data_IF_155492433220
#
_entry.id   IF_155492433220
#
_cell.length_a   1.000
_cell.length_b   1.000
_cell.length_c   1.000
_cell.angle_alpha   90.00
_cell.angle_beta   90.00
_cell.angle_gamma   90.00
#
_symmetry.space_group_name_H-M   'P 1'
#
loop_
_entity.id
_entity.type
_entity.pdbx_description
1 polymer ?
#
# COMPACT_ATOMS: atom_id res chain seq x y z
N UNK A 1 -22.10 32.17 -44.14
CA UNK A 1 -23.48 32.40 -44.07
C UNK A 1 -22.84 33.97 -43.82
N UNK A 2 -23.19 35.10 -44.46
CA UNK A 2 -22.49 36.63 -43.97
C UNK A 2 -23.96 37.07 -42.90
N UNK A 3 -23.42 36.97 -41.75
CA UNK A 3 -24.81 37.33 -40.67
C UNK A 3 -24.71 39.02 -40.69
N UNK A 4 -25.25 39.29 -41.40
CA UNK A 4 -25.91 41.16 -41.75
C UNK A 4 -26.11 41.16 -40.06
N UNK A 5 -26.17 42.09 -39.62
CA UNK A 5 -26.80 43.16 -38.18
C UNK A 5 -27.85 44.16 -39.10
N UNK A 6 -29.08 44.00 -38.95
CA UNK A 6 -29.49 44.59 -39.83
C UNK A 6 -30.68 45.58 -38.66
N UNK A 7 -30.60 45.12 -37.54
CA UNK A 7 -31.74 45.94 -36.45
C UNK A 7 -31.26 46.08 -35.04
N UNK A 8 -31.08 47.00 -34.25
CA UNK A 8 -30.65 47.30 -32.75
C UNK A 8 -31.18 45.87 -31.87
N UNK A 9 -32.53 45.21 -31.97
CA UNK A 9 -32.94 44.33 -31.61
C UNK A 9 -32.39 42.91 -31.54
N UNK A 10 -31.72 42.79 -33.26
CA UNK A 10 -30.78 42.13 -33.38
C UNK A 10 -29.56 41.85 -32.77
N UNK A 11 -28.84 43.25 -33.00
CA UNK A 11 -27.52 43.25 -31.85
C UNK A 11 -27.51 42.65 -30.64
N UNK A 12 -28.71 43.37 -30.16
CA UNK A 12 -29.37 42.86 -28.64
C UNK A 12 -28.87 41.51 -28.18
N UNK A 13 -29.92 40.86 -29.04
CA UNK A 13 -30.12 39.33 -29.18
C UNK A 13 -28.86 38.55 -29.37
N UNK A 14 -27.85 38.61 -30.14
CA UNK A 14 -26.88 38.34 -30.58
C UNK A 14 -25.77 38.58 -29.28
N UNK A 15 -25.55 39.63 -28.83
CA UNK A 15 -24.95 40.25 -27.18
C UNK A 15 -25.29 38.81 -26.01
N UNK A 16 -26.49 39.16 -26.09
CA UNK A 16 -27.17 37.82 -25.06
C UNK A 16 -27.09 36.50 -25.34
N UNK A 17 -26.90 35.63 -26.91
CA UNK A 17 -26.24 34.53 -27.38
C UNK A 17 -25.10 34.49 -26.79
N UNK A 18 -24.08 35.77 -27.22
CA UNK A 18 -22.48 35.55 -27.26
C UNK A 18 -22.34 35.45 -25.52
N UNK A 19 -22.50 36.44 -24.80
CA UNK A 19 -22.74 36.09 -23.28
C UNK A 19 -23.12 34.43 -22.71
N UNK A 20 -23.98 33.83 -23.11
CA UNK A 20 -24.44 32.63 -22.41
C UNK A 20 -23.80 31.73 -23.12
N UNK A 21 -23.33 31.88 -24.85
CA UNK A 21 -21.91 30.77 -24.90
C UNK A 21 -20.65 31.28 -24.64
N UNK A 22 -20.00 32.38 -23.85
CA UNK A 22 -18.91 32.77 -23.45
C UNK A 22 -19.37 32.18 -21.50
N UNK A 23 -20.03 32.37 -21.29
CA UNK A 23 -20.27 31.87 -19.63
C UNK A 23 -20.34 30.56 -19.49
N UNK A 24 -20.86 30.13 -20.90
CA UNK A 24 -20.63 28.10 -20.71
C UNK A 24 -19.30 27.86 -21.24
N UNK A 25 -18.46 28.73 -21.74
CA UNK A 25 -16.92 28.19 -22.25
C UNK A 25 -16.05 28.60 -21.07
N UNK A 26 -16.32 29.55 -20.21
CA UNK A 26 -15.60 29.92 -18.62
C UNK A 26 -15.88 28.99 -18.01
N UNK A 27 -17.06 28.06 -17.84
CA UNK A 27 -17.34 27.07 -17.02
C UNK A 27 -17.09 25.86 -16.85
N UNK A 28 -16.64 25.50 -18.41
CA UNK A 28 -16.28 24.56 -18.91
C UNK A 28 -15.00 24.44 -18.82
N UNK A 29 -13.90 25.47 -19.13
CA UNK A 29 -12.83 25.98 -19.01
C UNK A 29 -12.24 25.63 -17.54
N UNK A 30 -12.98 26.18 -16.55
CA UNK A 30 -13.00 26.07 -15.07
C UNK A 30 -12.85 24.58 -14.87
N UNK A 31 -14.03 23.74 -15.34
CA UNK A 31 -14.08 22.15 -14.76
C UNK A 31 -12.59 21.49 -15.07
N UNK A 32 -12.75 21.47 -16.42
CA UNK A 32 -11.14 21.26 -17.26
C UNK A 32 -9.97 21.76 -16.49
N UNK A 33 -9.78 22.91 -16.08
CA UNK A 33 -8.67 23.42 -15.08
C UNK A 33 -8.58 22.54 -13.56
N UNK A 34 -10.00 22.09 -12.59
CA UNK A 34 -10.10 21.45 -11.85
C UNK A 34 -9.71 19.93 -12.26
N UNK A 35 -10.17 19.07 -13.21
CA UNK A 35 -10.09 17.71 -13.51
C UNK A 35 -8.39 17.71 -13.90
N UNK A 36 -7.85 18.45 -14.57
CA UNK A 36 -6.40 18.35 -14.80
C UNK A 36 -5.70 18.77 -13.25
N UNK A 37 -6.02 19.81 -12.74
CA UNK A 37 -5.35 20.15 -11.40
C UNK A 37 -5.12 18.53 -10.74
N UNK A 38 -6.69 17.96 -10.45
CA UNK A 38 -7.35 16.70 -9.58
C UNK A 38 -6.01 15.65 -9.95
N UNK A 39 -5.81 15.47 -11.50
CA UNK A 39 -5.07 14.75 -12.34
C UNK A 39 -3.82 14.23 -11.89
N UNK A 40 -2.96 15.54 -11.37
CA UNK A 40 -1.55 15.96 -11.38
C UNK A 40 -1.60 15.45 -10.12
N UNK A 41 -2.62 15.09 -9.52
CA UNK A 41 -1.75 15.02 -7.58
C UNK A 41 -1.35 13.73 -7.37
N UNK A 42 -0.48 13.28 -6.29
CA UNK A 42 0.72 12.05 -6.37
C UNK A 42 -0.01 11.50 -6.50
N UNK A 43 -1.42 10.99 -5.60
CA UNK A 43 -2.27 10.02 -6.02
C UNK A 43 -2.90 9.46 -7.10
N UNK A 44 -3.27 10.53 -7.73
CA UNK A 44 -3.82 10.00 -9.16
C UNK A 44 -3.08 9.83 -10.24
N UNK A 45 -1.59 10.60 -9.70
CA UNK A 45 -0.30 10.17 -10.57
C UNK A 45 0.25 8.37 -10.65
N UNK A 46 0.10 7.97 -9.31
CA UNK A 46 0.44 7.18 -8.57
C UNK A 46 -0.63 6.09 -8.95
N UNK A 47 -1.95 6.23 -9.23
CA UNK A 47 -3.14 5.30 -9.30
C UNK A 47 -3.51 5.23 -11.18
N UNK A 48 -2.83 6.52 -11.68
CA UNK A 48 -2.95 6.04 -13.36
C UNK A 48 -1.91 5.40 -13.61
N UNK A 49 -0.70 5.66 -13.54
CA UNK A 49 0.73 4.08 -13.38
C UNK A 49 0.27 3.41 -13.14
N UNK A 50 0.30 2.95 -11.93
CA UNK A 50 -0.05 1.60 -11.49
C UNK A 50 -1.09 1.04 -12.45
N UNK A 51 -2.16 1.60 -12.78
CA UNK A 51 -3.33 0.98 -13.81
C UNK A 51 -3.01 1.10 -15.36
N UNK A 52 -2.01 1.99 -15.79
CA UNK A 52 -1.26 1.49 -17.12
C UNK A 52 -0.46 0.41 -17.02
N UNK A 53 0.35 -0.11 -16.12
CA UNK A 53 1.18 -0.54 -16.27
C UNK A 53 0.57 -2.25 -15.46
N UNK A 54 -0.41 -2.03 -14.97
CA UNK A 54 -0.66 -3.45 -14.09
C UNK A 54 -1.79 -3.76 -15.83
N UNK A 55 -2.15 -3.32 -16.71
CA UNK A 55 -2.88 -3.63 -17.57
C UNK A 55 -1.92 -4.98 -18.56
N UNK A 56 -0.70 -4.95 -18.92
CA UNK A 56 0.00 -5.99 -19.10
C UNK A 56 0.27 -7.32 -17.73
N UNK A 57 -0.21 -8.80 -18.50
CA UNK A 57 -0.24 -9.86 -17.26
C UNK A 57 0.99 -9.98 -16.63
N UNK A 58 1.76 -9.85 -17.62
CA UNK A 58 3.33 -9.98 -17.05
C UNK A 58 3.84 -9.23 -15.80
N UNK A 59 3.64 -7.85 -15.91
CA UNK A 59 3.96 -6.94 -15.01
C UNK A 59 2.48 -6.62 -13.65
N UNK A 60 1.61 -7.65 -14.07
CA UNK A 60 0.86 -7.18 -12.92
C UNK A 60 1.21 -8.02 -11.98
N UNK A 61 1.68 -9.27 -11.90
CA UNK A 61 2.15 -10.30 -10.77
C UNK A 61 3.40 -9.31 -10.51
N UNK A 62 4.34 -8.92 -11.00
CA UNK A 62 5.36 -8.25 -10.37
C UNK A 62 5.08 -7.11 -9.59
N UNK A 63 4.38 -6.53 -9.93
CA UNK A 63 3.47 -5.00 -9.57
C UNK A 63 2.62 -5.87 -7.58
N UNK A 64 2.11 -6.35 -8.04
CA UNK A 64 1.44 -7.90 -6.74
C UNK A 64 2.79 -7.50 -5.72
N UNK A 65 3.74 -8.59 -6.36
CA UNK A 65 4.94 -8.90 -5.55
C UNK A 65 5.31 -7.99 -4.97
N UNK A 66 5.66 -6.72 -5.82
CA UNK A 66 6.37 -5.57 -5.38
C UNK A 66 5.44 -5.03 -3.88
N UNK A 67 4.50 -4.85 -4.34
CA UNK A 67 3.44 -4.42 -3.14
C UNK A 67 3.39 -4.79 -1.92
N UNK A 68 2.90 -6.74 -1.81
CA UNK A 68 3.10 -7.53 -0.96
C UNK A 68 5.12 -7.14 -0.08
N UNK A 69 5.79 -7.09 -1.26
CA UNK A 69 7.40 -6.55 -0.65
C UNK A 69 7.24 -5.62 0.59
N UNK A 70 6.76 -4.32 -0.16
CA UNK A 70 6.73 -2.77 0.67
C UNK A 70 6.08 -3.11 1.55
N UNK A 71 4.61 -3.96 1.78
CA UNK A 71 4.22 -3.89 2.69
C UNK A 71 4.54 -5.04 4.00
N UNK A 72 4.97 -5.99 3.80
CA UNK A 72 5.75 -6.97 4.19
C UNK A 72 6.76 -6.25 5.08
N UNK A 73 7.64 -5.40 4.35
CA UNK A 73 8.70 -4.53 5.10
C UNK A 73 8.32 -3.75 5.55
N UNK A 74 7.33 -2.93 5.48
CA UNK A 74 6.23 -1.75 6.55
C UNK A 74 6.04 -2.09 7.55
N UNK A 75 5.42 -3.47 7.49
CA UNK A 75 4.94 -4.13 9.01
C UNK A 75 6.36 -4.88 9.40
N UNK A 76 7.12 -5.10 8.93
CA UNK A 76 8.23 -6.02 9.49
C UNK A 76 9.14 -4.71 10.27
N UNK A 77 9.47 -3.91 9.17
CA UNK A 77 9.84 -2.63 10.24
C UNK A 77 9.03 -2.29 11.46
N UNK A 78 8.00 -2.21 11.25
CA UNK A 78 7.20 -1.56 12.45
C UNK A 78 7.48 -2.47 13.60
N UNK A 79 7.45 -3.93 13.33
CA UNK A 79 7.27 -4.99 14.09
C UNK A 79 8.83 -5.12 15.17
N UNK A 80 9.96 -4.74 13.97
CA UNK A 80 11.14 -5.17 14.11
C UNK A 80 11.82 -3.48 14.99
N UNK A 81 11.43 -2.30 14.40
CA UNK A 81 12.15 -1.36 15.18
C UNK A 81 11.32 -0.39 16.24
N UNK A 82 9.60 -0.68 16.06
CA UNK A 82 8.81 0.06 16.79
C UNK A 82 9.24 -0.19 18.50
N UNK A 83 8.76 0.12 19.24
CA UNK A 83 8.76 0.88 20.80
C UNK A 83 8.63 -1.20 20.93
N UNK A 84 8.54 -2.16 20.40
CA UNK A 84 8.31 -3.45 20.55
C UNK A 84 9.45 -4.55 20.26
N UNK A 85 10.44 -3.82 20.77
CA UNK A 85 11.90 -4.39 20.91
C UNK A 85 11.64 -5.66 21.95
N UNK A 86 10.75 -6.04 22.32
CA UNK A 86 10.46 -6.56 23.65
C UNK A 86 9.50 -7.65 22.76
N UNK A 87 8.92 -7.95 22.06
CA UNK A 87 7.96 -8.41 21.24
C UNK A 87 8.88 -9.71 20.71
N UNK A 88 9.74 -9.23 19.47
CA UNK A 88 10.63 -10.06 18.66
C UNK A 88 11.43 -10.67 19.56
N UNK A 89 12.24 -10.15 20.92
CA UNK A 89 13.35 -10.72 21.47
C UNK A 89 12.60 -11.79 22.69
N UNK A 90 11.31 -11.41 22.76
CA UNK A 90 10.09 -12.62 23.88
C UNK A 90 9.95 -13.38 22.24
N UNK A 91 9.55 -13.65 21.37
CA UNK A 91 9.20 -14.57 20.80
C UNK A 91 10.74 -15.32 20.19
N UNK A 92 11.93 -15.16 19.79
CA UNK A 92 12.82 -15.60 19.49
C UNK A 92 13.31 -16.15 21.35
N UNK A 93 13.76 -15.09 22.04
CA UNK A 93 13.28 -15.91 23.40
C UNK A 93 13.00 -17.42 24.27
N UNK A 94 11.72 -16.98 23.71
CA UNK A 94 10.64 -18.40 24.42
C UNK A 94 10.90 -19.17 22.90
N UNK A 95 11.33 -19.14 21.89
CA UNK A 95 11.43 -20.36 20.77
C UNK A 95 12.80 -21.24 20.89
N UNK A 96 14.03 -20.85 21.63
CA UNK A 96 15.02 -20.80 21.64
C UNK A 96 15.08 -21.75 23.19
N UNK A 97 14.17 -21.17 24.31
CA UNK A 97 14.51 -21.94 25.24
C UNK A 97 12.94 -22.94 24.92
N UNK A 98 12.07 -23.20 24.11
CA UNK A 98 11.24 -24.29 24.00
C UNK A 98 12.16 -25.50 23.34
N UNK A 99 13.17 -24.99 21.93
CA UNK A 99 14.16 -25.93 21.83
C UNK A 99 14.95 -25.96 22.52
N UNK A 100 15.52 -25.64 23.01
CA UNK A 100 16.72 -26.25 24.52
C UNK A 100 15.75 -27.09 25.50
N UNK A 101 14.45 -26.77 26.33
CA UNK A 101 13.61 -27.44 26.85
C UNK A 101 13.77 -28.70 26.11
N UNK A 102 12.94 -28.70 25.37
CA UNK A 102 12.53 -30.27 24.19
C UNK A 102 13.58 -30.80 23.97
N UNK A 103 15.29 -30.45 23.50
CA UNK A 103 16.48 -30.93 22.89
C UNK A 103 16.77 -31.77 24.40
N UNK A 104 16.62 -30.96 26.05
CA UNK A 104 17.44 -31.69 27.01
C UNK A 104 16.02 -32.80 27.72
N UNK A 105 14.88 -32.56 27.48
CA UNK A 105 13.98 -33.33 27.88
C UNK A 105 13.87 -34.79 26.99
N UNK A 106 14.62 -34.83 26.37
CA UNK A 106 14.69 -36.03 25.08
C UNK A 106 16.22 -36.55 25.31
N UNK A 107 16.98 -36.18 26.40
CA UNK A 107 18.61 -36.73 26.21
C UNK A 107 18.55 -37.10 27.75
N UNK A 108 17.27 -36.64 28.62
CA UNK A 108 17.65 -36.96 30.08
C UNK A 108 16.78 -38.20 31.12
N UNK A 109 16.11 -39.09 29.65
CA UNK A 109 15.56 -40.39 30.24
C UNK A 109 17.05 -41.02 31.15
N UNK A 110 18.08 -41.05 30.63
CA UNK A 110 19.28 -41.62 30.26
C UNK A 110 19.84 -41.46 31.94
N UNK A 111 19.84 -40.61 32.51
CA UNK A 111 20.86 -39.94 33.94
C UNK A 111 20.57 -40.64 34.83
N UNK A 112 19.30 -41.47 35.14
CA UNK A 112 18.83 -41.64 36.15
C UNK A 112 18.86 -43.48 36.46
N UNK A 113 19.66 -43.81 35.66
CA UNK A 113 19.56 -45.66 35.66
C UNK A 113 21.13 -46.35 35.94
N UNK A 114 21.77 -45.65 36.76
CA UNK A 114 23.11 -45.68 36.91
C UNK A 114 23.39 -45.97 38.64
N UNK A 115 22.63 -45.92 39.37
CA UNK A 115 23.32 -45.22 41.22
C UNK A 115 22.76 -46.90 41.77
N UNK A 116 22.42 -47.86 41.26
CA UNK A 116 21.74 -48.84 41.76
C UNK A 116 22.55 -50.05 41.70
N UNK A 117 23.64 -50.41 41.82
CA UNK A 117 24.44 -51.38 41.79
C UNK A 117 25.99 -51.29 42.19
N UNK A 118 26.25 -51.16 43.76
CA UNK A 118 27.61 -51.59 44.10
C UNK A 118 27.30 -51.32 45.45
N UNK A 119 26.51 -52.09 46.33
CA UNK A 119 26.76 -52.49 47.90
C UNK A 119 26.64 -53.80 48.23
N UNK A 120 27.18 -54.62 47.54
CA UNK A 120 27.09 -56.15 48.34
C UNK A 120 28.58 -56.79 47.64
N UNK A 121 29.00 -56.89 48.91
CA UNK A 121 30.37 -57.74 49.10
C UNK A 121 31.56 -57.19 49.38
N UNK A 122 31.52 -56.56 50.44
CA UNK A 122 33.30 -57.02 50.81
C UNK A 122 33.19 -56.81 52.42
#
# INVERSE_FOLDING_TARGET
MAISVSSRKDLETRILELEKIQARQVLELKRSAVDIVESLTPANIIKSALTNVAQSPDIRTSVINTAIGIGAGFLGNKLIVGKSSNIFKRIIGSTLQFGIANFIRKKIPQIQENHHLQEQEA
#
